data_IF_563055398203
#
_entry.id   IF_563055398203
#
_cell.length_a   1.000
_cell.length_b   1.000
_cell.length_c   1.000
_cell.angle_alpha   90.00
_cell.angle_beta   90.00
_cell.angle_gamma   90.00
#
_symmetry.space_group_name_H-M   'P 1'
#
loop_
_entity.id
_entity.type
_entity.pdbx_description
1 polymer ?
#
# COMPACT_ATOMS: atom_id res chain seq x y z
N UNK A 1 -24.41 -9.31 -1.86
CA UNK A 1 -23.34 -9.06 -2.63
C UNK A 1 -22.23 -9.52 -0.74
N UNK A 2 -21.18 -10.93 -0.82
CA UNK A 2 -20.46 -11.04 0.20
C UNK A 2 -19.78 -9.93 0.70
N UNK A 3 -18.98 -10.27 1.28
CA UNK A 3 -18.47 -9.43 2.67
C UNK A 3 -17.04 -8.77 1.57
N UNK A 4 -16.83 -9.59 1.30
CA UNK A 4 -15.19 -9.41 -0.03
C UNK A 4 -15.65 -8.66 -0.76
N UNK A 5 -17.15 -8.96 -2.07
CA UNK A 5 -17.57 -8.17 -2.87
C UNK A 5 -18.07 -6.68 -2.43
N UNK A 6 -18.72 -5.96 -1.08
CA UNK A 6 -18.45 -5.27 -0.54
C UNK A 6 -16.67 -4.58 -0.41
N UNK A 7 -16.16 -5.62 0.07
CA UNK A 7 -15.31 -4.43 0.59
C UNK A 7 -14.10 -3.74 -0.79
N UNK A 8 -14.17 -4.72 -1.64
CA UNK A 8 -13.34 -4.46 -3.16
C UNK A 8 -14.56 -3.39 -3.76
N UNK A 9 -15.45 -3.35 -3.50
CA UNK A 9 -16.08 -2.31 -4.19
C UNK A 9 -16.78 -0.65 -3.39
N UNK A 10 -15.36 -0.93 -1.76
CA UNK A 10 -15.57 0.32 -1.54
C UNK A 10 -16.83 0.38 -0.54
N UNK A 11 -17.57 -0.43 -0.01
CA UNK A 11 -18.81 -0.14 0.42
C UNK A 11 -18.31 -0.75 2.09
N UNK A 12 -19.42 -0.42 2.61
CA UNK A 12 -19.03 -0.64 4.32
C UNK A 12 -19.62 -2.17 4.29
N UNK A 13 -18.62 -2.68 5.06
CA UNK A 13 -18.62 -4.63 5.20
C UNK A 13 -18.28 -5.17 6.49
N UNK A 14 -18.63 -6.08 7.08
CA UNK A 14 -17.98 -6.58 8.30
C UNK A 14 -16.70 -7.38 8.04
N UNK A 15 -15.62 -6.66 8.60
CA UNK A 15 -14.32 -7.49 8.45
C UNK A 15 -13.97 -8.86 8.91
N UNK A 16 -14.88 -9.05 9.87
CA UNK A 16 -14.90 -10.48 10.71
C UNK A 16 -15.54 -11.49 9.95
N UNK A 17 -15.57 -11.15 9.00
CA UNK A 17 -16.83 -12.23 8.09
C UNK A 17 -15.68 -13.52 7.86
N UNK A 18 -15.61 -14.89 7.86
CA UNK A 18 -14.82 -15.79 7.93
C UNK A 18 -13.76 -16.24 7.08
N UNK A 19 -14.55 -15.32 5.27
CA UNK A 19 -13.53 -15.50 4.34
C UNK A 19 -12.61 -14.35 4.24
N UNK A 20 -12.79 -13.23 4.57
CA UNK A 20 -11.98 -12.42 5.07
C UNK A 20 -10.90 -12.15 6.51
N UNK A 21 -11.42 -12.80 7.37
CA UNK A 21 -9.76 -13.62 8.53
C UNK A 21 -9.21 -14.73 7.56
N UNK A 22 -10.05 -15.45 7.15
CA UNK A 22 -9.02 -16.91 6.75
C UNK A 22 -8.33 -16.12 5.61
N UNK A 23 -8.48 -15.20 4.52
CA UNK A 23 -7.50 -14.72 3.71
C UNK A 23 -6.63 -13.71 4.30
N UNK A 24 -7.21 -13.11 4.97
CA UNK A 24 -5.82 -12.18 6.03
C UNK A 24 -5.23 -13.04 6.96
N UNK A 25 -5.42 -14.15 7.66
CA UNK A 25 -4.41 -15.17 8.26
C UNK A 25 -3.49 -15.94 7.25
N UNK A 26 -3.86 -15.83 5.97
CA UNK A 26 -3.18 -16.38 4.92
C UNK A 26 -2.00 -15.24 4.24
N UNK A 27 -2.17 -14.24 4.19
CA UNK A 27 -1.30 -12.95 3.91
C UNK A 27 -0.50 -13.39 5.11
N UNK A 28 -0.89 -12.69 6.47
CA UNK A 28 0.11 -12.66 7.27
C UNK A 28 1.11 -14.00 7.86
N UNK A 29 0.48 -15.19 7.22
CA UNK A 29 1.63 -16.18 7.00
C UNK A 29 2.44 -16.03 6.34
N UNK A 30 2.26 -16.00 5.19
CA UNK A 30 3.37 -15.32 4.01
C UNK A 30 4.15 -14.38 4.38
N UNK A 31 3.48 -13.23 4.57
CA UNK A 31 4.58 -12.25 5.17
C UNK A 31 5.76 -13.05 6.58
N UNK A 32 5.08 -13.02 7.47
CA UNK A 32 5.87 -13.94 8.97
C UNK A 32 6.67 -14.89 8.22
N UNK A 33 6.74 -15.58 6.90
CA UNK A 33 7.77 -16.48 6.44
C UNK A 33 8.79 -15.83 5.84
N UNK A 34 8.12 -14.69 4.85
CA UNK A 34 9.09 -13.59 3.99
C UNK A 34 9.70 -12.93 5.32
N UNK A 35 9.48 -12.33 6.09
CA UNK A 35 10.41 -11.89 6.93
C UNK A 35 11.22 -12.34 7.68
N UNK A 36 10.73 -13.32 7.99
CA UNK A 36 11.88 -14.77 8.76
C UNK A 36 12.96 -15.04 7.43
N UNK A 37 12.84 -14.61 6.14
CA UNK A 37 13.49 -15.89 5.51
C UNK A 37 14.95 -14.86 5.45
N UNK A 38 16.55 -15.96 5.25
CA UNK A 38 17.40 -14.93 5.16
C UNK A 38 17.76 -14.28 3.70
N UNK A 39 18.35 -13.07 3.92
CA UNK A 39 18.65 -12.35 3.20
C UNK A 39 19.51 -13.29 1.67
N UNK A 40 20.28 -14.43 2.00
CA UNK A 40 20.86 -15.24 0.99
C UNK A 40 19.91 -16.08 0.19
N UNK A 41 19.01 -16.53 0.47
CA UNK A 41 17.58 -17.35 0.19
C UNK A 41 16.76 -16.13 -0.51
N UNK A 42 17.29 -15.75 -1.67
CA UNK A 42 16.55 -14.56 -2.89
C UNK A 42 15.48 -15.61 -3.36
N UNK A 43 15.59 -16.76 -3.77
CA UNK A 43 14.68 -17.60 -4.32
C UNK A 43 13.47 -17.68 -3.42
N UNK A 44 13.35 -18.25 -2.05
CA UNK A 44 12.03 -18.49 -1.42
C UNK A 44 11.46 -17.14 -1.39
N UNK A 45 12.67 -16.24 -0.67
CA UNK A 45 11.84 -14.98 -0.68
C UNK A 45 11.11 -14.12 -2.05
N UNK A 46 11.20 -14.46 -3.05
CA UNK A 46 10.77 -13.73 -4.38
C UNK A 46 9.54 -15.02 -4.58
N UNK A 47 9.52 -16.46 -4.60
CA UNK A 47 8.04 -16.87 -4.47
C UNK A 47 7.36 -16.75 -3.17
N UNK A 48 7.51 -16.73 -1.49
CA UNK A 48 6.42 -15.50 -0.96
C UNK A 48 5.96 -14.60 -1.80
N UNK A 49 6.70 -14.11 -2.17
CA UNK A 49 5.87 -12.63 -2.81
C UNK A 49 5.40 -12.76 -3.49
N UNK A 50 5.60 -13.34 -4.53
CA UNK A 50 4.68 -13.69 -5.82
C UNK A 50 3.73 -14.42 -5.20
N UNK A 51 3.55 -15.74 -4.26
CA UNK A 51 2.48 -15.69 -3.73
C UNK A 51 1.26 -14.79 -3.12
N UNK A 52 2.15 -14.09 -2.54
CA UNK A 52 1.00 -12.81 -2.04
C UNK A 52 0.70 -11.84 -2.60
N UNK A 53 1.30 -11.32 -3.63
CA UNK A 53 0.57 -10.30 -4.45
C UNK A 53 -0.19 -10.30 -5.41
N UNK A 54 -1.41 -9.45 -5.61
CA UNK A 54 -1.83 -9.54 -6.81
C UNK A 54 -1.15 -9.56 -8.25
N UNK A 55 -0.28 -9.00 -8.02
CA UNK A 55 -0.09 -8.62 -10.01
C UNK A 55 1.19 -8.30 -9.68
N UNK A 56 2.44 -8.54 -10.75
CA UNK A 56 3.35 -7.58 -11.00
C UNK A 56 4.02 -7.74 -12.17
N UNK A 57 4.29 -6.83 -12.88
CA UNK A 57 4.95 -6.88 -14.06
C UNK A 57 6.22 -6.95 -14.68
N UNK A 58 7.44 -7.01 -13.72
CA UNK A 58 8.65 -7.68 -14.05
C UNK A 58 9.15 -7.72 -12.37
N UNK A 59 10.54 -7.06 -12.80
CA UNK A 59 11.51 -7.55 -11.46
C UNK A 59 11.21 -6.38 -10.25
N UNK A 60 10.83 -6.61 -9.32
CA UNK A 60 10.82 -5.97 -8.16
C UNK A 60 11.92 -6.11 -6.51
N UNK A 61 11.67 -5.52 -5.99
CA UNK A 61 12.33 -6.13 -4.30
C UNK A 61 11.69 -5.12 -3.56
N UNK A 62 11.55 -6.49 -2.38
CA UNK A 62 10.76 -5.36 -1.39
C UNK A 62 11.76 -6.18 0.14
N UNK A 63 12.37 -5.17 0.61
CA UNK A 63 13.42 -5.19 1.82
C UNK A 63 12.48 -5.93 3.24
N UNK A 64 12.52 -6.91 4.31
CA UNK A 64 11.97 -7.13 5.39
C UNK A 64 12.38 -6.22 6.59
N UNK A 65 11.21 -5.81 6.86
CA UNK A 65 9.90 -6.23 6.87
C UNK A 65 9.41 -5.86 6.03
N UNK A 66 8.00 -6.52 5.90
CA UNK A 66 7.10 -6.00 4.81
C UNK A 66 5.59 -6.01 5.61
N UNK A 67 4.58 -5.44 5.77
CA UNK A 67 3.68 -6.06 6.62
C UNK A 67 2.07 -5.79 5.66
N UNK A 68 1.22 -6.34 5.50
CA UNK A 68 -0.32 -6.16 4.60
C UNK A 68 -1.11 -6.61 4.98
N UNK A 69 -2.34 -6.36 4.56
CA UNK A 69 -3.43 -7.04 4.99
C UNK A 69 -4.02 -8.37 4.34
N UNK A 70 -4.07 -8.45 3.19
CA UNK A 70 -4.34 -9.34 1.99
C UNK A 70 -3.10 -9.87 1.26
N UNK A 71 -2.25 -9.09 0.93
CA UNK A 71 -1.17 -8.80 -0.53
C UNK A 71 -2.05 -8.58 -1.66
N UNK A 72 -3.02 -9.44 -2.03
CA UNK A 72 -3.65 -10.29 -3.31
C UNK A 72 -4.24 -8.78 -3.53
N UNK A 73 -4.46 -7.70 -3.24
CA UNK A 73 -5.02 -6.25 -3.43
C UNK A 73 -3.64 -5.33 -4.08
N UNK A 74 -2.40 -5.58 -4.07
CA UNK A 74 -1.41 -4.84 -4.30
C UNK A 74 -0.77 -5.17 -5.65
N UNK A 75 -0.47 -4.64 -6.69
CA UNK A 75 -0.15 -4.51 -8.08
C UNK A 75 1.08 -3.60 -8.04
N UNK A 76 1.90 -4.05 -8.53
CA UNK A 76 3.42 -3.20 -8.68
C UNK A 76 3.79 -3.18 -10.22
N UNK A 77 3.98 -2.42 -11.14
CA UNK A 77 4.69 -1.85 -12.41
C UNK A 77 5.99 -2.73 -12.47
N UNK A 78 6.94 -2.14 -13.11
CA UNK A 78 8.32 -2.31 -13.43
C UNK A 78 9.26 -1.68 -12.24
N UNK A 79 10.39 -2.73 -12.13
CA UNK A 79 11.29 -1.94 -11.28
C UNK A 79 11.19 -1.62 -9.77
N UNK A 80 9.80 -2.17 -9.41
CA UNK A 80 9.44 -1.74 -8.00
C UNK A 80 10.47 -2.14 -6.95
N UNK A 81 10.58 -0.94 -5.95
CA UNK A 81 11.37 -0.79 -5.01
C UNK A 81 11.33 -0.55 -3.43
N UNK A 82 10.58 -1.54 -2.81
CA UNK A 82 10.42 -1.22 -1.03
C UNK A 82 11.53 -1.34 -0.61
N UNK A 83 12.02 -0.17 0.65
CA UNK A 83 12.99 -0.76 1.53
C UNK A 83 12.17 -1.25 2.91
N UNK A 84 13.25 -0.92 3.58
CA UNK A 84 12.38 -1.61 5.34
C UNK A 84 11.25 -1.15 6.04
N UNK A 85 10.32 -2.24 6.68
CA UNK A 85 9.22 -1.85 7.14
C UNK A 85 8.28 -0.79 6.72
N UNK A 86 7.89 -1.46 5.22
CA UNK A 86 6.84 -0.96 4.85
C UNK A 86 5.76 -1.63 5.13
N UNK A 87 4.57 -0.89 5.35
CA UNK A 87 3.21 -1.29 5.85
C UNK A 87 2.15 -0.92 4.95
N UNK A 88 1.21 -1.95 3.64
CA UNK A 88 0.32 -1.62 2.98
C UNK A 88 -0.88 -1.98 3.50
N UNK A 89 -1.44 -1.33 3.56
CA UNK A 89 -3.57 -1.89 4.60
C UNK A 89 -4.30 -2.28 3.47
N UNK A 90 -3.80 -3.19 2.71
CA UNK A 90 -4.41 -3.39 1.20
C UNK A 90 -6.02 -4.11 1.15
N UNK A 91 -6.78 -3.23 1.84
CA UNK A 91 -8.54 -3.75 2.19
C UNK A 91 -8.91 -3.43 0.98
N UNK A 92 -8.53 -2.21 -0.30
CA UNK A 92 -8.63 -2.05 -1.05
C UNK A 92 -7.22 -2.22 -2.36
N UNK A 93 -7.24 -1.38 -3.59
CA UNK A 93 -6.30 -2.10 -4.50
C UNK A 93 -5.68 -1.07 -4.53
N UNK A 94 -4.13 -1.46 -4.06
CA UNK A 94 -2.98 -0.03 -4.53
C UNK A 94 -2.06 -0.62 -6.09
N UNK A 95 -2.14 0.33 -6.79
CA UNK A 95 -2.17 0.27 -7.92
C UNK A 95 -0.47 1.14 -7.76
N UNK A 96 0.87 0.15 -8.03
CA UNK A 96 1.97 1.09 -8.61
C UNK A 96 2.44 1.10 -10.36
N UNK A 97 2.65 2.32 -10.57
CA UNK A 97 3.32 2.53 -11.86
C UNK A 97 4.77 1.78 -11.88
N UNK A 98 5.49 1.93 -12.99
CA UNK A 98 6.85 1.40 -12.99
C UNK A 98 8.33 2.64 -12.30
N UNK A 99 9.04 2.04 -11.57
CA UNK A 99 10.09 2.45 -11.57
C UNK A 99 9.88 2.96 -10.37
N UNK A 100 8.57 2.80 -9.37
CA UNK A 100 8.49 3.50 -8.32
C UNK A 100 9.22 2.92 -6.90
N UNK A 101 9.69 3.96 -5.71
CA UNK A 101 10.47 3.64 -4.96
C UNK A 101 10.14 4.32 -3.72
N UNK A 102 10.04 3.61 -2.63
CA UNK A 102 9.48 3.64 -1.41
C UNK A 102 11.29 3.48 -0.46
N UNK A 103 10.79 4.47 0.56
CA UNK A 103 11.97 4.43 1.41
C UNK A 103 11.55 3.99 2.83
N UNK A 104 11.95 3.66 3.51
CA UNK A 104 11.65 2.70 5.32
C UNK A 104 10.60 3.31 5.69
N UNK A 105 10.25 2.80 6.52
CA UNK A 105 9.01 2.96 7.15
C UNK A 105 8.06 3.39 6.33
N UNK A 106 7.64 3.58 5.09
CA UNK A 106 6.58 4.03 4.70
C UNK A 106 5.25 3.23 5.21
N UNK A 107 4.22 4.13 5.21
CA UNK A 107 2.64 3.49 4.91
C UNK A 107 1.70 4.20 3.77
N UNK A 108 1.09 2.78 3.55
CA UNK A 108 0.38 2.73 2.37
C UNK A 108 -1.00 2.23 2.87
N UNK A 109 -2.50 3.26 3.30
CA UNK A 109 -3.42 3.00 4.04
C UNK A 109 -4.83 2.69 2.78
N UNK A 110 -5.49 1.80 2.44
CA UNK A 110 -6.61 1.77 1.76
C UNK A 110 -7.96 2.05 2.86
N UNK A 111 -7.48 1.35 3.72
CA UNK A 111 -8.84 0.78 4.95
C UNK A 111 -9.03 2.42 5.59
N UNK A 112 -10.38 2.53 5.90
CA UNK A 112 -10.60 3.74 6.68
C UNK A 112 -12.16 3.14 7.48
N UNK A 113 -11.97 4.11 8.73
CA UNK A 113 -13.50 3.72 9.35
C UNK A 113 -14.25 5.32 9.21
N UNK A 114 -15.59 5.23 9.78
CA UNK A 114 -16.59 6.65 10.03
C UNK A 114 -16.29 7.33 10.72
N UNK A 115 -16.52 8.27 10.67
CA UNK A 115 -15.67 9.82 12.05
C UNK A 115 -17.00 9.77 12.90
N UNK A 116 -18.38 9.05 12.73
CA UNK A 116 -19.31 9.22 13.68
C UNK A 116 -18.82 8.00 14.50
N UNK A 117 -18.64 7.96 15.97
CA UNK A 117 -18.25 7.00 16.72
C UNK A 117 -19.04 5.61 16.78
N UNK A 118 -20.38 5.87 16.37
CA UNK A 118 -21.68 5.07 16.97
C UNK A 118 -21.40 4.09 16.00
N UNK A 119 -21.19 4.59 14.47
CA UNK A 119 -21.04 3.82 13.27
C UNK A 119 -19.97 3.55 13.24
N UNK A 120 -18.68 3.94 13.70
CA UNK A 120 -17.41 3.43 13.79
C UNK A 120 -17.23 2.45 14.80
N UNK A 121 -18.42 2.05 15.89
CA UNK A 121 -18.17 0.87 16.64
C UNK A 121 -19.08 -0.33 16.76
N UNK A 122 -20.10 0.05 14.84
CA UNK A 122 -20.81 -1.17 14.82
C UNK A 122 -20.16 -2.10 14.23
N UNK A 123 -18.87 -2.20 14.22
CA UNK A 123 -17.70 -2.95 13.84
C UNK A 123 -17.41 -2.86 12.24
N UNK A 124 -18.18 -2.48 11.28
CA UNK A 124 -18.04 -2.15 9.60
C UNK A 124 -16.49 -1.36 9.74
N UNK A 125 -16.33 -1.03 8.62
CA UNK A 125 -15.30 -0.35 7.74
C UNK A 125 -15.32 -0.41 6.37
N UNK A 126 -14.88 0.68 5.38
CA UNK A 126 -14.64 0.90 4.41
C UNK A 126 -13.29 0.96 3.70
N UNK A 127 -13.02 0.69 2.48
CA UNK A 127 -11.66 1.58 2.06
C UNK A 127 -11.70 1.97 0.64
N UNK A 128 -10.69 2.94 -0.07
CA UNK A 128 -10.69 3.34 -1.06
C UNK A 128 -9.33 3.25 -1.49
N UNK A 129 -9.07 2.64 -3.10
CA UNK A 129 -8.26 2.21 -3.90
C UNK A 129 -7.15 3.45 -3.56
N UNK A 130 -5.84 3.09 -3.73
CA UNK A 130 -4.64 4.02 -4.01
C UNK A 130 -4.03 3.39 -5.21
N UNK A 131 -3.66 4.92 -6.13
CA UNK A 131 -3.10 4.72 -7.31
C UNK A 131 -1.54 5.78 -7.64
N UNK A 132 -0.79 5.36 -8.15
CA UNK A 132 0.61 5.73 -7.55
C UNK A 132 1.23 5.34 -9.04
N UNK A 133 1.28 6.59 -10.09
CA UNK A 133 1.57 6.62 -11.16
C UNK A 133 3.14 6.55 -11.24
N UNK A 134 4.16 6.44 -12.34
CA UNK A 134 5.12 6.20 -12.94
C UNK A 134 6.75 7.20 -12.38
N UNK A 135 7.36 6.41 -12.07
CA UNK A 135 8.93 7.47 -11.74
C UNK A 135 8.50 7.68 -10.03
N UNK A 136 7.57 7.38 -9.17
CA UNK A 136 7.26 8.41 -8.01
C UNK A 136 8.54 8.23 -7.18
N UNK A 137 8.72 8.55 -6.23
CA UNK A 137 9.56 8.20 -5.02
C UNK A 137 9.05 8.84 -3.65
N UNK A 138 8.41 7.56 -2.75
CA UNK A 138 8.25 8.16 -1.37
C UNK A 138 9.05 8.00 -0.44
N UNK A 139 9.56 9.28 0.17
CA UNK A 139 10.47 9.10 1.11
C UNK A 139 9.83 8.10 2.29
N UNK A 140 11.58 8.15 3.09
CA UNK A 140 11.02 7.77 4.47
C UNK A 140 9.86 7.73 5.56
N UNK A 141 9.33 7.02 6.53
CA UNK A 141 8.30 7.54 7.28
C UNK A 141 7.17 8.15 6.51
N UNK A 142 7.07 8.56 5.09
CA UNK A 142 5.92 9.52 4.20
C UNK A 142 4.67 8.35 4.64
N UNK A 143 3.26 8.80 5.06
CA UNK A 143 1.67 8.22 4.71
C UNK A 143 1.10 8.04 3.49
N UNK A 144 0.78 7.65 2.85
CA UNK A 144 -0.73 7.79 1.81
C UNK A 144 -1.67 6.96 2.16
N UNK A 145 -2.57 7.94 2.61
CA UNK A 145 -4.04 7.90 2.62
C UNK A 145 -5.20 7.51 2.20
N UNK A 146 -6.30 6.70 2.20
CA UNK A 146 -6.77 6.52 1.69
C UNK A 146 -7.87 6.94 0.23
N UNK A 147 -7.99 6.51 -0.66
CA UNK A 147 -8.42 7.20 -1.83
C UNK A 147 -7.25 8.04 -2.51
N UNK A 148 -6.01 8.09 -2.43
CA UNK A 148 -5.01 9.11 -2.93
C UNK A 148 -4.75 8.64 -4.28
N UNK A 149 -4.85 9.55 -5.28
CA UNK A 149 -4.21 9.55 -6.70
C UNK A 149 -2.71 10.29 -6.43
N UNK A 150 -1.54 9.45 -6.60
CA UNK A 150 -0.53 9.70 -6.95
C UNK A 150 0.00 10.37 -8.58
N UNK A 151 0.26 11.58 -9.19
CA UNK A 151 0.33 11.76 -10.74
C UNK A 151 2.00 10.77 -10.62
N UNK A 152 2.37 10.82 -12.09
CA UNK A 152 3.98 10.50 -12.40
C UNK A 152 5.04 11.46 -11.58
N UNK A 153 6.08 10.63 -11.72
CA UNK A 153 7.30 11.53 -11.54
C UNK A 153 7.35 12.69 -9.92
N UNK A 154 6.26 12.42 -8.85
CA UNK A 154 6.05 12.49 -7.92
C UNK A 154 6.84 12.44 -6.91
N UNK A 155 7.48 13.52 -6.10
CA UNK A 155 8.61 12.97 -5.26
C UNK A 155 7.48 13.22 -3.54
N UNK A 156 7.49 12.36 -2.98
CA UNK A 156 6.92 12.54 -1.27
C UNK A 156 8.06 12.62 -0.05
N UNK A 157 8.36 13.76 0.14
CA UNK A 157 9.21 14.00 0.90
C UNK A 157 9.33 12.92 2.61
N UNK A 158 10.01 13.11 2.86
CA UNK A 158 10.09 11.82 4.68
C UNK A 158 9.42 12.78 5.21
N UNK A 159 8.40 11.37 6.32
CA UNK A 159 7.44 12.18 6.94
C UNK A 159 6.43 12.68 6.34
N UNK A 160 6.13 12.95 5.12
CA UNK A 160 4.99 13.73 4.97
C UNK A 160 3.86 12.56 4.98
N UNK A 161 2.58 13.32 4.93
CA UNK A 161 1.33 12.33 5.50
C UNK A 161 0.47 12.87 4.33
N UNK A 162 0.39 12.54 2.92
CA UNK A 162 -0.19 12.79 1.89
C UNK A 162 -2.05 12.39 2.28
N UNK A 163 -2.88 13.45 2.54
CA UNK A 163 -4.30 13.14 2.31
C UNK A 163 -4.67 13.77 1.44
N UNK A 164 -4.70 14.12 0.33
CA UNK A 164 -4.73 14.67 -1.29
C UNK A 164 -4.39 13.81 -1.95
N UNK A 165 -5.13 14.35 -3.32
CA UNK A 165 -4.46 13.89 -4.70
C UNK A 165 -3.17 15.03 -5.16
N UNK A 166 -2.24 14.07 -5.29
CA UNK A 166 -0.79 14.62 -5.83
C UNK A 166 -0.97 14.91 -7.59
N UNK A 167 -0.38 16.08 -8.25
CA UNK A 167 -0.70 16.73 -9.37
C UNK A 167 0.89 15.63 -10.23
N UNK A 168 1.13 15.45 -11.17
CA UNK A 168 2.67 14.91 -11.52
C UNK A 168 3.53 15.89 -11.53
N UNK A 169 4.86 15.46 -11.43
CA UNK A 169 6.33 16.47 -11.63
C UNK A 169 5.64 17.62 -10.16
N UNK A 170 5.69 17.25 -9.43
CA UNK A 170 5.25 17.68 -7.97
C UNK A 170 6.32 17.05 -6.49
N UNK A 171 6.71 18.22 -6.11
CA UNK A 171 7.38 17.62 -5.08
C UNK A 171 6.41 18.18 -3.97
N UNK A 172 6.18 17.02 -3.03
CA UNK A 172 5.40 17.65 -1.74
C UNK A 172 5.96 17.19 -0.42
N UNK A 173 5.34 17.72 0.57
CA UNK A 173 6.07 17.78 1.86
C UNK A 173 5.18 17.99 3.11
N UNK A 174 5.62 17.58 4.06
CA UNK A 174 4.94 18.02 4.97
C UNK A 174 3.49 17.52 5.87
N UNK A 175 3.14 17.36 6.95
CA UNK A 175 2.29 16.72 7.75
C UNK A 175 0.40 17.90 8.14
N UNK A 176 -0.11 17.92 6.93
CA UNK A 176 -0.50 17.23 5.74
C UNK A 176 0.64 17.93 4.80
N UNK A 177 1.04 16.73 3.50
CA UNK A 177 1.25 16.95 2.65
C UNK A 177 1.36 18.52 1.41
N UNK A 178 2.04 19.14 1.70
CA UNK A 178 1.69 20.45 0.47
C UNK A 178 2.63 20.56 -0.70
N UNK A 179 2.37 20.81 -1.67
CA UNK A 179 3.55 21.38 -2.84
C UNK A 179 4.41 21.98 -1.89
N UNK A 180 5.45 21.73 -2.68
CA UNK A 180 7.01 22.26 -1.91
C UNK A 180 7.47 23.49 -3.69
N UNK A 181 7.25 22.31 -4.54
CA UNK A 181 8.34 22.93 -5.84
C UNK A 181 7.18 21.99 -7.04
N UNK A 182 7.61 22.46 -8.20
CA UNK A 182 7.41 21.39 -9.45
C UNK A 182 8.65 20.89 -9.51
N UNK A 183 8.84 19.97 -10.62
CA UNK A 183 10.17 19.56 -11.01
C UNK A 183 9.98 20.05 -12.27
N UNK A 184 11.19 20.53 -12.77
CA UNK A 184 11.58 21.23 -14.03
C UNK A 184 12.62 20.72 -14.71
N UNK A 185 12.74 19.81 -16.20
CA UNK A 185 13.97 19.31 -15.96
C UNK A 185 14.85 20.73 -16.39
#
# INVERSE_FOLDING_TARGET
MSEKEKMINGEMYLPNDETLVSERETARQLTYEFNQTPIKNKDKRINLLKKLLGGYKNEFEINPNFNVDYGYNIYLGENFYANYNCTMLDVSTIHFGDNCMLGPNVGIYTATHPIDPFERNNGKEFAKPIKIGNNVWIGGHAVINPGVTIGDNVVVASGAVVVKDIASNTVVGGNPAKPIKHITK
#
